data_IF_019385144353
#
_entry.id   IF_019385144353
#
_cell.length_a   1.000
_cell.length_b   1.000
_cell.length_c   1.000
_cell.angle_alpha   90.00
_cell.angle_beta   90.00
_cell.angle_gamma   90.00
#
_symmetry.space_group_name_H-M   'P 1'
#
loop_
_entity.id
_entity.type
_entity.pdbx_description
1 polymer ?
#
# COMPACT_ATOMS: atom_id res chain seq x y z
N UNK A 1 -20.10 -4.83 -3.89
CA UNK A 1 -20.18 -5.98 -4.14
C UNK A 1 -18.62 -5.99 -4.74
N UNK A 2 -18.72 -7.42 -4.64
CA UNK A 2 -17.22 -8.53 -4.18
C UNK A 2 -16.18 -7.93 -5.40
N UNK A 3 -16.36 -7.76 -6.32
CA UNK A 3 -15.99 -7.09 -8.01
C UNK A 3 -15.53 -6.23 -8.31
N UNK A 4 -16.15 -5.08 -7.13
CA UNK A 4 -15.85 -3.65 -7.61
C UNK A 4 -14.11 -3.93 -7.70
N UNK A 5 -14.20 -3.27 -8.83
CA UNK A 5 -12.03 -2.67 -9.14
C UNK A 5 -12.10 -1.87 -8.23
N UNK A 6 -12.59 -0.86 -7.28
CA UNK A 6 -12.15 0.17 -6.47
C UNK A 6 -11.71 -0.18 -5.19
N UNK A 7 -11.29 0.02 -4.45
CA UNK A 7 -11.11 -0.07 -2.96
C UNK A 7 -12.01 0.11 -2.37
N UNK A 8 -12.66 -1.22 -1.64
CA UNK A 8 -14.00 -1.17 -0.37
C UNK A 8 -13.95 -0.05 0.41
N UNK A 9 -14.98 0.03 0.55
CA UNK A 9 -15.22 1.34 1.46
C UNK A 9 -16.22 1.11 2.71
N UNK A 10 -16.69 0.34 2.61
CA UNK A 10 -18.08 -1.13 3.19
C UNK A 10 -17.50 -2.03 3.60
N UNK A 11 -17.78 -2.50 5.04
CA UNK A 11 -17.41 -3.90 5.28
C UNK A 11 -18.15 -5.34 4.74
N UNK A 12 -19.47 -4.69 4.48
CA UNK A 12 -20.37 -6.04 3.37
C UNK A 12 -19.61 -6.41 2.10
N UNK A 13 -18.28 -5.33 1.80
CA UNK A 13 -17.66 -5.22 0.57
C UNK A 13 -16.63 -5.89 0.97
N UNK A 14 -16.13 -6.40 1.85
CA UNK A 14 -14.92 -6.45 2.32
C UNK A 14 -14.60 -8.33 3.10
N UNK A 15 -14.61 -9.08 1.67
CA UNK A 15 -14.63 -10.24 1.96
C UNK A 15 -13.02 -11.15 3.18
N UNK A 16 -13.88 -11.63 4.07
CA UNK A 16 -12.83 -12.12 4.99
C UNK A 16 -11.60 -11.69 5.76
N UNK A 17 -11.50 -10.73 6.15
CA UNK A 17 -10.43 -9.59 6.96
C UNK A 17 -10.92 -9.41 8.13
N UNK A 18 -11.75 -9.64 8.52
CA UNK A 18 -12.74 -9.61 9.79
C UNK A 18 -11.59 -9.64 11.02
N UNK A 19 -10.63 -10.54 11.09
CA UNK A 19 -9.56 -10.32 12.28
C UNK A 19 -8.51 -9.68 12.10
N UNK A 20 -7.99 -8.77 11.29
CA UNK A 20 -7.32 -7.90 10.43
C UNK A 20 -8.13 -6.08 11.18
N UNK A 21 -9.84 -6.55 10.51
CA UNK A 21 -10.13 -5.44 11.39
C UNK A 21 -9.94 -5.32 12.65
N UNK A 22 -10.75 -6.10 13.57
CA UNK A 22 -10.60 -5.99 14.49
C UNK A 22 -9.30 -6.20 15.44
N UNK A 23 -8.03 -6.29 14.77
CA UNK A 23 -6.59 -6.45 15.30
C UNK A 23 -6.29 -4.50 15.11
N UNK A 24 -6.89 -3.53 14.24
CA UNK A 24 -7.02 -2.47 13.85
C UNK A 24 -7.79 -1.48 14.80
N UNK A 25 -8.84 -2.06 15.27
CA UNK A 25 -9.90 -1.41 16.27
C UNK A 25 -9.15 -1.67 17.26
N UNK A 26 -8.46 -2.72 17.82
CA UNK A 26 -8.24 -2.77 19.63
C UNK A 26 -6.62 -1.85 19.46
N UNK A 27 -6.27 -2.09 18.41
CA UNK A 27 -5.06 -0.48 18.26
C UNK A 27 -5.16 0.64 18.44
N UNK A 28 -6.83 0.46 17.81
CA UNK A 28 -7.29 2.20 18.28
C UNK A 28 -7.86 2.01 19.54
N UNK A 29 -8.49 0.90 20.29
CA UNK A 29 -9.11 0.87 21.41
C UNK A 29 -7.95 1.36 22.42
N UNK A 30 -6.26 0.47 22.12
CA UNK A 30 -5.38 0.84 23.17
C UNK A 30 -4.65 2.03 23.01
N UNK A 31 -4.94 3.09 22.36
CA UNK A 31 -4.08 4.12 22.36
C UNK A 31 -2.97 4.27 21.62
N UNK A 32 -2.61 2.77 20.72
CA UNK A 32 -1.88 2.95 20.27
C UNK A 32 -1.55 4.18 19.10
N UNK A 33 0.14 4.29 19.20
CA UNK A 33 0.39 5.43 18.56
C UNK A 33 1.23 5.68 16.80
N UNK A 34 1.15 4.13 16.63
CA UNK A 34 1.67 3.46 15.37
C UNK A 34 1.20 2.00 14.82
N UNK A 35 0.41 2.24 13.86
CA UNK A 35 0.13 0.87 13.12
C UNK A 35 0.40 0.40 11.56
N UNK A 36 1.04 -0.47 11.22
CA UNK A 36 1.37 -0.65 10.35
C UNK A 36 0.40 -1.67 9.43
N UNK A 37 0.38 -1.48 8.59
CA UNK A 37 -0.78 -2.33 7.68
C UNK A 37 0.53 -2.82 6.51
N UNK A 38 0.91 -3.88 6.39
CA UNK A 38 1.82 -4.97 5.85
C UNK A 38 1.47 -5.85 4.42
N UNK A 39 1.65 -5.96 3.42
CA UNK A 39 1.53 -7.03 2.63
C UNK A 39 1.77 -6.72 1.13
N UNK A 40 1.85 -7.47 0.16
CA UNK A 40 2.27 -7.14 -1.16
C UNK A 40 1.54 -6.44 -1.85
N UNK A 41 1.27 -5.96 -3.30
CA UNK A 41 0.55 -5.05 -4.53
C UNK A 41 -0.47 -6.17 -4.25
N UNK A 42 -1.62 -5.53 -4.40
CA UNK A 42 -2.85 -5.96 -4.94
C UNK A 42 -3.99 -6.74 -3.50
N UNK A 43 -3.16 -7.36 -2.20
CA UNK A 43 -3.60 -7.58 -1.45
C UNK A 43 -4.96 -6.75 -0.44
N UNK A 44 -5.26 -6.13 -0.94
CA UNK A 44 -6.53 -4.85 -0.17
C UNK A 44 -6.21 -4.46 0.58
N UNK A 45 -4.84 -4.15 1.05
CA UNK A 45 -4.38 -3.22 2.22
C UNK A 45 -5.70 -1.89 2.38
N UNK A 46 -5.44 -0.89 1.12
CA UNK A 46 -5.94 0.38 1.11
C UNK A 46 -7.81 -0.32 1.11
N UNK A 47 -8.44 -1.00 1.03
CA UNK A 47 -9.91 -1.50 1.19
C UNK A 47 -9.86 -1.52 2.70
N UNK A 48 -8.80 -2.55 3.13
CA UNK A 48 -9.02 -2.76 4.39
C UNK A 48 -9.07 -1.48 5.37
N UNK A 49 -7.91 -0.53 5.17
CA UNK A 49 -7.73 0.66 5.93
C UNK A 49 -9.11 1.95 5.66
N UNK A 50 -9.94 1.83 4.74
CA UNK A 50 -10.99 2.53 4.24
C UNK A 50 -11.90 1.96 5.14
N UNK A 51 -12.39 0.97 5.15
CA UNK A 51 -13.47 0.30 6.24
C UNK A 51 -12.81 0.79 7.37
N UNK A 52 -11.75 0.18 7.98
CA UNK A 52 -11.53 0.67 9.20
C UNK A 52 -11.55 2.00 9.45
N UNK A 53 -11.03 2.97 9.05
CA UNK A 53 -11.22 3.91 9.10
C UNK A 53 -12.77 4.78 9.22
N UNK A 54 -13.31 4.30 8.06
CA UNK A 54 -14.86 4.38 7.81
C UNK A 54 -15.52 4.09 9.63
N UNK A 55 -15.38 3.14 9.68
CA UNK A 55 -15.95 2.17 10.99
C UNK A 55 -15.91 3.03 12.63
N UNK A 56 -14.44 3.17 12.32
CA UNK A 56 -13.37 3.68 13.67
C UNK A 56 -14.96 5.17 13.56
N UNK A 57 -14.75 5.76 13.41
CA UNK A 57 -15.98 6.91 13.31
C UNK A 57 -15.62 7.98 14.20
N UNK A 58 -13.73 7.73 13.81
CA UNK A 58 -12.79 9.14 14.57
C UNK A 58 -12.60 10.14 13.02
N UNK A 59 -12.18 11.19 13.78
CA UNK A 59 -12.40 12.24 12.60
C UNK A 59 -10.14 11.68 11.93
N UNK A 60 -10.43 11.58 10.56
CA UNK A 60 -9.34 11.14 10.28
C UNK A 60 -8.69 11.70 9.26
N UNK A 61 -7.43 11.25 8.51
CA UNK A 61 -6.58 12.00 7.12
C UNK A 61 -6.32 10.65 6.76
N UNK A 62 -6.46 10.42 5.44
CA UNK A 62 -5.93 9.41 4.41
C UNK A 62 -5.34 9.78 3.66
N UNK A 63 -3.56 10.18 3.32
CA UNK A 63 -3.18 10.59 2.14
C UNK A 63 -2.66 9.07 1.31
N UNK A 64 -2.90 9.22 -0.27
CA UNK A 64 -2.26 8.33 -0.86
C UNK A 64 -0.54 8.80 -0.99
N UNK A 65 0.18 8.70 -0.42
CA UNK A 65 1.53 9.21 -0.34
C UNK A 65 2.13 8.41 -2.09
N UNK A 66 1.99 7.25 -2.55
CA UNK A 66 1.87 7.15 -3.62
C UNK A 66 2.20 7.77 -4.76
N UNK A 67 0.73 8.32 -5.34
CA UNK A 67 0.44 9.29 -5.70
C UNK A 67 0.47 10.79 -5.64
N UNK A 68 1.07 10.98 -4.77
CA UNK A 68 1.55 12.15 -4.52
C UNK A 68 2.95 12.61 -4.57
N UNK A 69 4.19 11.64 -4.90
CA UNK A 69 4.92 11.61 -5.32
C UNK A 69 4.74 11.34 -6.80
N UNK A 70 4.19 10.59 -7.43
CA UNK A 70 3.91 10.29 -9.06
C UNK A 70 3.47 11.68 -9.74
N UNK A 71 2.42 12.69 -9.04
CA UNK A 71 1.93 13.34 -9.47
C UNK A 71 3.13 14.51 -9.91
N UNK A 72 4.09 15.07 -8.10
CA UNK A 72 4.80 15.97 -8.56
C UNK A 72 6.73 15.47 -8.16
N UNK A 73 6.74 14.43 -8.37
CA UNK A 73 8.44 13.73 -8.46
C UNK A 73 8.80 14.01 -7.18
N UNK A 74 8.38 14.47 -6.17
CA UNK A 74 8.71 14.81 -4.48
C UNK A 74 7.51 14.97 -4.07
N UNK A 75 7.75 14.91 -2.43
CA UNK A 75 7.13 15.14 -1.44
C UNK A 75 6.94 16.04 -0.42
N UNK A 76 6.78 17.30 -1.32
CA UNK A 76 6.83 18.71 -0.32
C UNK A 76 6.29 18.78 1.08
N UNK A 77 6.96 19.11 1.99
CA UNK A 77 5.78 19.62 3.42
C UNK A 77 4.56 20.52 3.19
N UNK A 78 4.84 21.19 2.45
CA UNK A 78 3.15 21.93 1.94
C UNK A 78 2.38 21.40 1.66
N UNK A 79 2.83 20.42 0.39
CA UNK A 79 1.40 19.22 -0.14
C UNK A 79 1.01 18.59 0.91
N UNK A 80 1.78 17.83 1.81
CA UNK A 80 0.84 17.27 2.16
C UNK A 80 0.48 17.79 3.75
N UNK A 81 0.88 18.72 4.06
CA UNK A 81 0.03 19.74 5.03
C UNK A 81 -1.52 19.96 4.08
N UNK A 82 -1.25 20.60 3.00
CA UNK A 82 -2.83 20.25 2.78
C UNK A 82 -3.09 19.33 2.35
N UNK A 83 -2.86 18.41 1.89
CA UNK A 83 -3.57 16.88 1.96
C UNK A 83 -4.05 16.13 3.35
N UNK A 84 -3.54 16.13 4.09
CA UNK A 84 -3.43 15.81 5.90
C UNK A 84 -4.94 16.93 5.90
N UNK A 85 -4.71 17.98 5.66
CA UNK A 85 -6.01 19.13 6.62
C UNK A 85 -7.33 19.16 5.68
N UNK A 86 -7.04 19.05 4.62
CA UNK A 86 -8.26 19.21 3.02
C UNK A 86 -8.92 17.47 3.63
N UNK A 87 -8.35 16.51 3.44
CA UNK A 87 -8.67 15.34 3.76
C UNK A 87 -9.33 15.00 5.15
N UNK A 88 -8.64 15.29 6.34
CA UNK A 88 -9.20 15.64 8.30
C UNK A 88 -10.59 16.44 7.96
N UNK A 89 -10.59 17.80 7.23
CA UNK A 89 -11.82 18.10 6.95
C UNK A 89 -13.19 17.67 6.64
N UNK A 90 -12.47 17.10 5.30
CA UNK A 90 -13.38 16.04 4.72
C UNK A 90 -13.76 14.89 5.21
N UNK A 91 -12.98 14.25 6.43
CA UNK A 91 -13.60 13.52 7.27
C UNK A 91 -15.13 13.72 8.08
N UNK A 92 -15.23 15.31 8.29
CA UNK A 92 -16.10 15.80 9.10
C UNK A 92 -17.28 15.91 8.40
N UNK A 93 -18.32 15.80 9.54
CA UNK A 93 -19.86 16.46 8.48
C UNK A 93 -19.77 17.91 8.57
N UNK A 94 -20.11 18.72 7.03
CA UNK A 94 -19.95 20.03 6.77
C UNK A 94 -20.50 21.08 7.84
N UNK A 95 -21.43 20.69 8.28
CA UNK A 95 -22.47 21.32 9.28
C UNK A 95 -21.57 20.75 11.05
N UNK A 96 -21.11 19.85 11.46
CA UNK A 96 -20.94 19.29 12.38
C UNK A 96 -19.80 20.18 13.38
N UNK A 97 -20.08 20.65 14.65
CA UNK A 97 -19.61 21.27 15.48
C UNK A 97 -18.00 20.82 15.62
N UNK A 98 -17.25 19.47 15.74
CA UNK A 98 -16.38 18.97 15.70
C UNK A 98 -15.42 19.92 14.14
N UNK A 99 -16.09 20.34 13.20
CA UNK A 99 -15.37 20.71 11.67
C UNK A 99 -15.53 22.19 12.32
N UNK A 100 -16.27 22.82 12.49
CA UNK A 100 -16.40 24.63 13.33
C UNK A 100 -15.15 24.70 14.00
N UNK A 101 -15.06 23.50 15.28
CA UNK A 101 -14.23 24.00 16.02
C UNK A 101 -12.37 23.48 15.51
N UNK A 102 -12.12 22.45 15.13
CA UNK A 102 -11.08 22.30 14.08
C UNK A 102 -10.73 23.40 13.45
N UNK A 103 -11.84 24.13 12.33
CA UNK A 103 -11.35 25.41 11.50
C UNK A 103 -10.81 26.59 12.53
N UNK A 104 -11.60 26.95 13.48
CA UNK A 104 -11.37 27.73 14.57
C UNK A 104 -9.74 27.66 15.00
N UNK A 105 -9.42 26.40 15.40
CA UNK A 105 -8.23 25.77 16.39
C UNK A 105 -7.64 26.23 15.15
N UNK A 106 -7.62 25.63 13.92
CA UNK A 106 -6.03 26.18 12.87
C UNK A 106 -6.15 27.21 12.58
N UNK A 107 -7.18 28.26 12.52
CA UNK A 107 -7.51 29.68 12.08
C UNK A 107 -5.93 30.46 12.54
N UNK A 108 -5.82 29.90 13.86
CA UNK A 108 -4.39 30.55 14.74
C UNK A 108 -2.80 30.41 14.33
N UNK A 109 -2.98 29.59 13.54
CA UNK A 109 -1.52 29.43 12.22
C UNK A 109 -1.26 30.36 11.39
N UNK A 110 -0.26 30.68 12.13
CA UNK A 110 -0.15 32.20 10.81
C UNK A 110 0.43 31.65 9.81
N UNK A 111 -0.75 32.47 8.42
CA UNK A 111 -0.54 32.17 7.03
C UNK A 111 -1.24 31.04 6.47
N UNK A 112 -2.02 30.21 7.42
CA UNK A 112 -3.27 29.36 7.03
C UNK A 112 -4.28 29.87 6.51
N UNK A 113 -4.61 29.64 5.45
CA UNK A 113 -5.85 29.55 5.33
C UNK A 113 -6.91 28.59 4.50
N UNK A 114 -7.95 28.76 5.46
CA UNK A 114 -9.21 27.57 4.85
C UNK A 114 -10.28 28.20 4.29
N UNK A 115 -10.88 27.69 3.92
CA UNK A 115 -11.99 27.45 2.95
C UNK A 115 -12.97 26.68 2.44
N UNK A 116 -13.82 25.99 3.45
CA UNK A 116 -14.50 24.61 2.68
C UNK A 116 -13.51 23.61 3.12
N UNK A 117 -13.05 22.94 1.83
CA UNK A 117 -11.42 22.36 2.07
C UNK A 117 -10.37 22.45 1.23
N UNK A 118 -10.94 23.42 1.00
CA UNK A 118 -9.19 24.17 0.09
C UNK A 118 -8.62 24.70 1.89
N UNK A 119 -7.31 24.56 0.97
CA UNK A 119 -6.42 24.57 2.17
C UNK A 119 -5.16 25.70 1.20
N UNK A 120 -4.81 26.78 1.97
CA UNK A 120 -3.71 28.12 1.42
C UNK A 120 -2.71 28.32 2.29
N UNK A 121 -1.65 28.07 2.04
CA UNK A 121 -0.35 28.44 2.47
C UNK A 121 -0.10 29.89 2.09
N UNK A 122 0.40 31.03 2.91
CA UNK A 122 1.10 31.80 2.52
C UNK A 122 2.26 31.71 2.32
N UNK A 123 3.25 30.79 2.86
CA UNK A 123 4.57 30.82 3.32
C UNK A 123 4.72 29.19 3.61
N UNK A 124 5.59 28.77 3.37
CA UNK A 124 6.29 27.30 3.57
C UNK A 124 5.68 26.23 5.01
N UNK A 125 4.57 25.71 5.61
CA UNK A 125 4.16 25.65 6.49
C UNK A 125 4.92 24.54 7.53
N UNK A 126 4.76 24.73 8.66
CA UNK A 126 5.52 24.10 10.00
C UNK A 126 4.67 22.92 9.99
N UNK A 127 4.86 21.73 9.58
CA UNK A 127 3.90 19.96 9.82
C UNK A 127 3.86 19.75 11.28
N UNK A 128 4.99 20.53 12.22
CA UNK A 128 4.95 19.91 13.78
C UNK A 128 3.87 20.86 14.55
N UNK A 129 3.51 21.85 13.76
CA UNK A 129 2.87 23.13 14.27
C UNK A 129 1.88 22.50 13.99
N UNK A 130 1.10 22.56 13.16
CA UNK A 130 -0.14 21.84 12.08
C UNK A 130 -0.70 20.32 12.84
N UNK A 131 0.19 19.21 13.18
CA UNK A 131 -0.11 18.32 14.34
C UNK A 131 -0.49 18.50 16.00
N UNK A 132 0.36 19.88 16.11
CA UNK A 132 0.29 20.32 17.15
C UNK A 132 -1.26 20.56 17.81
N UNK A 133 -1.28 21.61 17.01
CA UNK A 133 -2.76 21.95 16.81
C UNK A 133 -4.58 20.75 16.41
N UNK A 134 -3.35 20.12 15.51
CA UNK A 134 -4.75 18.83 15.74
C UNK A 134 -4.82 18.18 16.76
N UNK A 135 -3.50 17.97 17.16
CA UNK A 135 -3.60 17.08 18.65
C UNK A 135 -4.61 18.25 19.78
N UNK A 136 -4.07 19.08 19.86
CA UNK A 136 -5.05 19.98 20.72
C UNK A 136 -6.03 20.03 21.02
N UNK A 137 -7.01 20.44 19.47
CA UNK A 137 -8.02 20.52 19.36
C UNK A 137 -8.90 19.26 19.48
N UNK A 138 -8.21 17.75 19.09
CA UNK A 138 -8.36 16.27 19.55
C UNK A 138 -8.59 16.11 20.64
N UNK A 139 -7.85 16.55 21.38
CA UNK A 139 -7.93 16.48 23.22
C UNK A 139 -8.98 17.39 24.00
N UNK A 140 -9.07 18.77 23.09
CA UNK A 140 -10.54 19.13 23.38
C UNK A 140 -11.67 18.77 23.70
N UNK A 141 -11.88 17.88 22.58
CA UNK A 141 -13.28 17.21 22.16
C UNK A 141 -13.09 15.44 22.57
N UNK A 142 -12.10 15.42 23.34
CA UNK A 142 -11.74 14.04 23.90
C UNK A 142 -11.62 12.87 23.10
N UNK A 143 -11.33 13.40 21.94
CA UNK A 143 -10.95 12.47 20.68
C UNK A 143 -9.72 12.03 20.20
N UNK A 144 -9.50 11.12 19.66
CA UNK A 144 -8.55 10.71 18.70
C UNK A 144 -8.40 11.40 17.22
N UNK A 145 -7.36 11.63 16.71
CA UNK A 145 -7.12 11.43 15.09
C UNK A 145 -6.07 10.81 14.85
N UNK A 146 -6.81 9.94 13.31
CA UNK A 146 -5.91 8.71 12.55
C UNK A 146 -5.32 9.80 11.56
N UNK A 147 -4.20 10.14 11.53
CA UNK A 147 -3.29 9.97 10.17
C UNK A 147 -2.70 9.14 9.28
N UNK A 148 -3.16 8.64 8.36
CA UNK A 148 -2.92 7.53 7.43
C UNK A 148 -2.33 7.65 6.42
N UNK A 149 -1.14 7.42 6.43
CA UNK A 149 -0.37 7.23 5.31
C UNK A 149 -0.53 6.04 4.54
N UNK A 150 -0.70 6.32 3.06
CA UNK A 150 -0.78 4.91 2.57
C UNK A 150 0.12 4.53 1.11
N UNK A 151 0.51 3.40 1.25
CA UNK A 151 2.17 3.14 1.01
C UNK A 151 3.45 4.16 1.17
N UNK A 152 3.22 4.67 2.67
CA UNK A 152 3.89 5.33 3.10
C UNK A 152 5.66 5.66 3.23
N UNK A 153 5.94 4.26 2.59
CA UNK A 153 7.17 4.02 2.04
C UNK A 153 7.97 4.95 1.05
N UNK A 154 6.89 5.69 0.28
CA UNK A 154 7.18 6.89 -0.60
C UNK A 154 7.73 8.60 0.02
N UNK A 155 6.98 8.24 1.44
CA UNK A 155 7.93 9.49 2.23
C UNK A 155 9.68 9.67 2.03
N UNK A 156 10.29 8.16 2.15
CA UNK A 156 11.77 8.34 2.05
C UNK A 156 12.36 8.50 1.01
N UNK A 157 11.72 8.82 -0.29
CA UNK A 157 11.99 9.74 -1.33
C UNK A 157 11.67 11.22 -1.36
N UNK A 158 11.50 11.83 -0.37
CA UNK A 158 11.06 13.19 -0.49
C UNK A 158 12.53 14.26 -0.21
N UNK A 159 13.13 13.64 0.37
CA UNK A 159 14.49 14.39 1.00
C UNK A 159 14.09 14.89 2.33
N UNK A 160 12.69 14.76 3.21
CA UNK A 160 12.18 15.25 4.10
C UNK A 160 12.51 14.32 5.17
N UNK A 161 12.34 14.75 6.70
CA UNK A 161 12.89 13.29 7.27
C UNK A 161 11.07 13.57 7.68
N UNK A 162 10.29 12.79 7.45
CA UNK A 162 9.30 12.50 7.69
C UNK A 162 9.32 11.19 8.81
N UNK A 163 10.29 10.75 9.12
CA UNK A 163 10.56 9.80 9.71
C UNK A 163 10.92 10.45 11.45
N UNK A 164 11.71 11.69 11.35
CA UNK A 164 11.53 12.56 12.68
C UNK A 164 10.43 13.05 12.64
N UNK A 165 9.61 13.43 11.91
CA UNK A 165 8.40 14.10 12.02
C UNK A 165 7.82 13.10 12.99
N UNK A 166 7.28 12.16 12.50
CA UNK A 166 6.62 10.37 12.63
C UNK A 166 6.77 10.07 14.18
N UNK A 167 8.63 10.39 14.82
CA UNK A 167 9.06 10.05 15.86
C UNK A 167 8.46 11.18 16.98
N UNK A 168 8.63 12.75 16.50
CA UNK A 168 8.16 13.32 17.23
C UNK A 168 6.52 13.55 17.61
N UNK A 169 5.86 12.97 16.82
CA UNK A 169 4.47 13.42 16.97
C UNK A 169 4.10 11.83 18.19
N UNK A 170 4.85 10.53 17.40
CA UNK A 170 4.36 9.83 18.47
C UNK A 170 4.71 9.78 20.03
N UNK A 171 5.93 10.77 20.63
CA UNK A 171 6.19 11.29 21.38
C UNK A 171 5.33 11.52 22.34
N UNK A 172 5.32 12.85 21.51
CA UNK A 172 4.61 14.47 21.93
C UNK A 172 3.02 14.42 21.68
N UNK A 173 2.08 13.98 20.70
CA UNK A 173 1.03 13.97 20.58
C UNK A 173 -0.07 12.80 20.76
N UNK A 174 -0.63 13.04 22.32
CA UNK A 174 -1.36 11.69 22.61
C UNK A 174 -2.88 11.27 22.09
N UNK A 175 -3.16 12.69 21.25
CA UNK A 175 -4.55 12.30 20.20
C UNK A 175 -4.51 11.71 19.31
N UNK A 176 -3.03 11.82 19.02
CA UNK A 176 -2.41 11.75 17.12
C UNK A 176 -2.65 9.62 17.56
N UNK A 177 -2.61 9.58 15.99
CA UNK A 177 -2.77 8.12 15.81
C UNK A 177 -2.00 7.45 14.35
N UNK A 178 -0.66 7.35 14.13
CA UNK A 178 -0.05 6.97 12.92
C UNK A 178 -0.81 6.06 11.89
N UNK A 179 -1.33 5.56 10.94
CA UNK A 179 -1.63 4.93 10.43
C UNK A 179 -0.83 4.33 9.16
N UNK A 180 0.33 3.83 8.74
CA UNK A 180 1.25 3.53 7.45
C UNK A 180 0.75 2.44 7.07
N UNK A 181 0.37 2.62 5.49
CA UNK A 181 0.32 1.00 4.35
C UNK A 181 1.90 0.92 3.98
N UNK A 182 1.88 -0.49 3.28
CA UNK A 182 3.34 -0.43 2.61
C UNK A 182 3.07 -2.08 1.81
N UNK A 183 3.49 -1.48 0.39
CA UNK A 183 3.58 -2.97 -0.35
C UNK A 183 5.32 -3.20 -0.50
N UNK A 184 5.46 -2.26 0.14
CA UNK A 184 7.45 -2.37 -0.03
C UNK A 184 7.86 -2.62 1.43
N UNK A 185 7.45 -3.62 1.68
CA UNK A 185 7.37 -3.91 3.41
C UNK A 185 8.45 -3.87 3.78
N UNK A 186 9.66 -4.11 3.41
CA UNK A 186 11.05 -4.30 3.59
C UNK A 186 11.83 -3.16 3.42
N UNK A 187 11.19 -2.44 2.54
CA UNK A 187 11.49 -0.64 2.49
C UNK A 187 11.15 0.38 3.34
N UNK A 188 9.51 -0.14 4.16
CA UNK A 188 8.96 0.41 4.64
C UNK A 188 9.77 0.58 6.40
N UNK A 189 10.19 -0.87 6.71
CA UNK A 189 10.80 -1.08 7.71
C UNK A 189 12.10 -0.24 7.93
N UNK A 190 12.98 -0.45 6.30
CA UNK A 190 13.70 0.50 6.31
C UNK A 190 13.99 2.48 6.91
N UNK A 191 12.67 2.22 5.89
CA UNK A 191 12.48 3.76 6.39
C UNK A 191 12.02 4.21 7.88
N UNK A 192 11.18 3.17 8.23
CA UNK A 192 11.17 2.96 9.72
C UNK A 192 11.95 3.13 10.79
N UNK A 193 12.88 2.28 10.46
CA UNK A 193 14.30 1.77 11.35
C UNK A 193 13.87 1.72 13.00
N UNK A 194 13.00 0.61 12.90
CA UNK A 194 12.39 0.69 14.54
C UNK A 194 13.22 0.02 15.26
N UNK A 195 14.20 -0.96 14.87
CA UNK A 195 15.19 -1.64 14.90
C UNK A 195 17.05 -1.13 15.07
N UNK A 196 17.00 -0.08 14.51
CA UNK A 196 18.55 1.29 14.18
C UNK A 196 18.65 1.94 15.20
N UNK A 197 19.65 1.81 16.22
CA UNK A 197 19.47 2.83 16.77
C UNK A 197 19.85 4.30 16.53
N UNK A 198 20.18 4.55 15.04
CA UNK A 198 20.52 5.68 14.19
C UNK A 198 19.09 6.17 13.46
N UNK A 199 18.14 5.85 13.66
CA UNK A 199 16.78 6.21 12.86
C UNK A 199 16.25 6.77 14.25
N UNK A 200 15.17 8.06 13.88
CA UNK A 200 14.26 8.37 14.82
C UNK A 200 13.74 7.60 15.46
N UNK A 201 12.41 6.69 15.19
CA UNK A 201 11.89 5.54 14.99
C UNK A 201 12.32 4.64 16.25
N UNK A 202 13.93 4.38 16.42
CA UNK A 202 14.19 3.81 17.09
C UNK A 202 13.35 3.19 18.56
N UNK A 203 13.24 2.05 18.34
CA UNK A 203 12.77 1.34 20.00
C UNK A 203 10.85 1.51 20.57
N UNK A 204 10.13 2.42 19.61
CA UNK A 204 9.29 2.80 19.56
C UNK A 204 8.32 1.33 18.75
N UNK A 205 7.17 1.02 20.05
CA UNK A 205 6.70 -0.05 19.54
C UNK A 205 5.56 0.37 18.05
N UNK A 206 5.22 -0.44 17.19
CA UNK A 206 4.61 -0.09 16.30
C UNK A 206 3.68 -1.50 16.20
N UNK A 207 2.05 -1.81 15.98
CA UNK A 207 1.57 -3.18 15.67
C UNK A 207 1.49 -3.27 14.50
N UNK A 208 1.74 -4.35 13.65
CA UNK A 208 2.10 -4.96 12.26
C UNK A 208 0.47 -5.91 12.10
N UNK A 209 -0.24 -5.16 10.70
CA UNK A 209 -1.08 -5.99 11.01
C UNK A 209 -1.28 -6.57 9.16
N UNK A 210 -0.36 -7.88 8.94
CA UNK A 210 -0.14 -8.27 8.10
C UNK A 210 -1.04 -8.83 7.45
N UNK A 211 -1.42 -8.47 5.94
CA UNK A 211 -2.51 -8.94 4.85
C UNK A 211 -1.48 -10.11 3.96
N UNK A 212 -2.15 -11.38 4.50
CA UNK A 212 -1.99 -12.35 3.28
C UNK A 212 -2.56 -12.55 2.13
N UNK A 213 -2.13 -13.43 1.08
CA UNK A 213 -2.82 -13.93 0.01
C UNK A 213 -4.09 -14.38 0.46
N UNK A 214 -5.28 -14.87 -0.47
CA UNK A 214 -6.28 -16.19 0.20
C UNK A 214 -5.44 -17.38 -0.10
N UNK A 215 -5.60 -18.36 0.86
CA UNK A 215 -5.41 -19.91 0.64
C UNK A 215 -6.40 -19.42 -0.98
N UNK A 216 -6.05 -21.12 -1.19
CA UNK A 216 -7.09 -21.77 -2.28
C UNK A 216 -8.60 -21.77 -2.14
N UNK A 217 -8.87 -22.24 -0.91
CA UNK A 217 -10.41 -22.35 -0.41
C UNK A 217 -11.06 -20.96 -0.27
N UNK A 218 -10.21 -19.68 0.21
CA UNK A 218 -10.55 -18.44 0.57
C UNK A 218 -10.72 -17.63 -0.92
N UNK A 219 -9.78 -18.14 -2.12
CA UNK A 219 -10.08 -17.83 -3.01
C UNK A 219 -11.13 -18.24 -3.83
N UNK A 220 -11.82 -19.55 -4.13
CA UNK A 220 -12.84 -20.12 -4.71
C UNK A 220 -13.56 -19.38 -4.28
N UNK A 221 -14.14 -19.31 -2.59
CA UNK A 221 -15.45 -18.89 -1.88
C UNK A 221 -15.18 -17.60 -1.96
N UNK A 222 -14.20 -16.47 -2.54
CA UNK A 222 -14.80 -15.11 -2.67
C UNK A 222 -15.45 -15.23 -4.09
N UNK A 223 -14.57 -15.98 -4.97
CA UNK A 223 -15.21 -15.54 -6.11
C UNK A 223 -16.79 -16.58 -6.59
N UNK A 224 -16.73 -17.71 -6.16
CA UNK A 224 -18.42 -17.95 -5.77
C UNK A 224 -19.53 -17.13 -5.37
N UNK A 225 -19.01 -16.28 -4.04
CA UNK A 225 -19.79 -15.53 -3.68
C UNK A 225 -19.85 -14.24 -4.40
N UNK A 226 -19.02 -13.56 -4.82
CA UNK A 226 -19.16 -12.50 -6.28
C UNK A 226 -20.02 -12.70 -7.50
N UNK A 227 -19.62 -14.18 -8.12
CA UNK A 227 -20.60 -14.24 -8.74
C UNK A 227 -22.05 -14.91 -8.71
N UNK A 228 -22.57 -15.43 -7.47
CA UNK A 228 -23.75 -15.55 -6.48
C UNK A 228 -24.03 -14.31 -6.75
N UNK A 229 -23.77 -12.92 -5.81
CA UNK A 229 -23.98 -11.79 -6.56
C UNK A 229 -24.46 -11.20 -7.15
N UNK A 230 -23.77 -11.54 -8.32
CA UNK A 230 -24.47 -11.60 -10.19
C UNK A 230 -25.10 -12.15 -10.24
N UNK A 231 -26.02 -13.54 -9.83
CA UNK A 231 -26.76 -14.40 -10.13
C UNK A 231 -25.96 -15.30 -11.46
N UNK A 232 -24.88 -15.04 -11.61
CA UNK A 232 -23.87 -16.33 -12.46
C UNK A 232 -23.73 -17.62 -11.92
N UNK A 233 -24.02 -18.57 -12.70
CA UNK A 233 -23.78 -20.44 -12.05
C UNK A 233 -22.20 -20.28 -12.18
N UNK A 234 -20.89 -20.76 -11.96
CA UNK A 234 -19.98 -20.90 -12.54
C UNK A 234 -19.12 -21.90 -12.14
N UNK A 235 -18.50 -22.83 -12.66
CA UNK A 235 -18.79 -24.43 -12.57
C UNK A 235 -17.34 -24.52 -11.25
N UNK A 236 -17.41 -25.69 -10.62
CA UNK A 236 -16.08 -25.65 -10.07
C UNK A 236 -14.80 -25.62 -10.29
N UNK A 237 -14.56 -26.44 -11.52
CA UNK A 237 -13.39 -26.52 -12.41
C UNK A 237 -13.12 -25.06 -13.11
N UNK A 238 -13.83 -24.16 -13.36
CA UNK A 238 -13.53 -22.99 -13.80
C UNK A 238 -12.91 -22.06 -12.75
N UNK A 239 -13.88 -21.96 -11.46
CA UNK A 239 -13.30 -21.26 -10.34
C UNK A 239 -11.98 -21.85 -9.87
N UNK A 240 -11.30 -22.94 -10.07
CA UNK A 240 -10.10 -23.84 -9.79
C UNK A 240 -9.29 -22.98 -10.65
N UNK A 241 -9.36 -23.33 -12.51
CA UNK A 241 -8.58 -22.72 -13.19
C UNK A 241 -8.11 -21.24 -12.98
N UNK A 242 -9.08 -20.43 -12.51
CA UNK A 242 -8.62 -18.77 -12.30
C UNK A 242 -8.05 -19.00 -11.23
N UNK A 243 -8.01 -19.27 -9.87
CA UNK A 243 -7.22 -19.54 -8.68
C UNK A 243 -5.81 -19.75 -9.06
N UNK A 244 -5.92 -21.08 -9.80
CA UNK A 244 -4.31 -21.68 -10.60
C UNK A 244 -3.62 -20.62 -10.79
N UNK A 245 -4.76 -19.74 -11.62
CA UNK A 245 -3.33 -18.72 -12.45
C UNK A 245 -3.27 -17.32 -11.41
N UNK A 246 -3.82 -16.86 -10.62
CA UNK A 246 -4.20 -15.75 -10.09
C UNK A 246 -3.58 -15.77 -8.43
N UNK A 247 -3.59 -16.99 -7.69
CA UNK A 247 -2.76 -17.31 -6.61
C UNK A 247 -3.32 -16.35 -5.28
N UNK A 248 -4.62 -16.38 -5.19
CA UNK A 248 -4.87 -15.63 -3.86
C UNK A 248 -4.74 -14.22 -3.83
N UNK A 249 -4.27 -13.83 -4.61
CA UNK A 249 -4.63 -12.51 -5.11
C UNK A 249 -5.40 -11.34 -5.24
N UNK A 250 -6.26 -10.94 -4.26
CA UNK A 250 -7.90 -10.08 -4.02
C UNK A 250 -7.95 -9.30 -5.18
N UNK A 251 -6.41 -8.71 -5.62
CA UNK A 251 -7.05 -7.58 -6.78
C UNK A 251 -7.00 -8.16 -8.05
N UNK A 252 -6.74 -9.33 -8.61
CA UNK A 252 -6.69 -10.17 -9.67
C UNK A 252 -7.96 -11.03 -9.63
N UNK A 253 -7.86 -12.08 -8.81
CA UNK A 253 -9.83 -12.48 -8.09
C UNK A 253 -10.34 -11.14 -8.56
N UNK A 254 -10.43 -10.32 -8.00
CA UNK A 254 -11.90 -9.11 -8.13
C UNK A 254 -11.71 -8.72 -9.75
N UNK A 255 -10.75 -8.07 -10.29
CA UNK A 255 -10.28 -8.18 -11.86
C UNK A 255 -11.23 -9.27 -12.94
N UNK A 256 -10.96 -10.55 -12.32
CA UNK A 256 -11.29 -11.72 -13.05
C UNK A 256 -12.61 -11.93 -13.02
N UNK A 257 -13.18 -11.70 -11.48
CA UNK A 257 -14.42 -11.47 -11.54
C UNK A 257 -15.44 -10.48 -11.96
N UNK A 258 -14.71 -9.06 -12.55
CA UNK A 258 -15.35 -8.03 -12.96
C UNK A 258 -15.90 -8.13 -14.70
N UNK A 259 -14.35 -9.02 -14.86
CA UNK A 259 -14.33 -9.35 -16.28
C UNK A 259 -15.54 -10.56 -16.79
N UNK A 260 -15.15 -11.60 -16.16
CA UNK A 260 -16.20 -12.70 -16.47
C UNK A 260 -17.87 -12.18 -15.90
N UNK A 261 -17.46 -11.52 -15.20
CA UNK A 261 -19.21 -11.53 -14.38
C UNK A 261 -20.02 -10.33 -14.51
N UNK A 262 -19.15 -9.29 -14.51
CA UNK A 262 -19.87 -8.02 -14.71
C UNK A 262 -19.65 -7.44 -15.97
N UNK A 263 -18.36 -7.98 -17.11
CA UNK A 263 -18.64 -7.57 -18.49
C UNK A 263 -18.93 -8.83 -19.32
N UNK A 264 -19.59 -9.68 -18.28
CA UNK A 264 -20.14 -11.44 -19.12
C UNK A 264 -19.10 -12.14 -20.51
N UNK A 265 -17.62 -11.38 -19.89
CA UNK A 265 -16.77 -11.98 -20.69
C UNK A 265 -16.28 -14.27 -20.97
N UNK A 266 -16.80 -14.75 -21.98
CA UNK A 266 -16.46 -15.88 -21.61
C UNK A 266 -14.70 -16.18 -20.77
N UNK A 267 -14.97 -17.34 -19.91
CA UNK A 267 -13.44 -17.59 -19.05
C UNK A 267 -12.25 -17.37 -20.01
N UNK A 268 -12.12 -17.61 -21.17
CA UNK A 268 -10.89 -18.04 -21.84
C UNK A 268 -10.49 -16.07 -22.01
N UNK A 269 -11.50 -15.37 -22.42
CA UNK A 269 -11.52 -13.99 -22.69
C UNK A 269 -11.46 -13.26 -21.72
N UNK A 270 -11.80 -13.69 -20.20
CA UNK A 270 -12.02 -12.97 -19.17
C UNK A 270 -10.62 -13.09 -18.84
N UNK A 271 -9.46 -14.29 -18.62
CA UNK A 271 -8.54 -14.30 -18.39
C UNK A 271 -7.48 -13.68 -19.14
N UNK A 272 -7.42 -13.95 -20.50
CA UNK A 272 -6.50 -13.53 -21.91
C UNK A 272 -6.62 -11.63 -21.84
N UNK A 273 -8.02 -10.96 -21.34
CA UNK A 273 -7.59 -9.61 -20.87
C UNK A 273 -7.45 -9.20 -19.86
N UNK A 274 -7.71 -9.99 -18.89
CA UNK A 274 -6.98 -9.83 -17.43
C UNK A 274 -5.40 -9.99 -17.64
N UNK A 275 -4.89 -10.61 -18.48
CA UNK A 275 -3.25 -10.53 -18.90
C UNK A 275 -2.91 -9.65 -19.62
N UNK A 276 -3.33 -9.04 -20.14
CA UNK A 276 -3.02 -8.11 -21.40
C UNK A 276 -3.37 -6.74 -20.41
N UNK A 277 -4.38 -6.60 -19.49
CA UNK A 277 -4.55 -5.11 -18.86
C UNK A 277 -3.17 -5.20 -17.80
N UNK A 278 -3.13 -6.40 -16.93
CA UNK A 278 -2.11 -6.53 -15.93
C UNK A 278 -0.85 -6.88 -16.67
N UNK A 279 -0.61 -6.65 -17.73
CA UNK A 279 0.92 -6.70 -18.37
C UNK A 279 1.20 -5.21 -18.60
N UNK A 280 0.38 -4.26 -18.90
CA UNK A 280 0.32 -2.51 -18.67
C UNK A 280 0.41 -2.32 -17.38
N UNK A 281 0.01 -2.70 -16.58
CA UNK A 281 -0.16 -2.24 -15.43
C UNK A 281 1.77 -2.84 -14.50
N UNK A 282 2.20 -4.24 -14.75
CA UNK A 282 3.17 -4.06 -14.41
C UNK A 282 4.70 -4.24 -13.93
N UNK A 283 4.49 -3.42 -16.39
CA UNK A 283 5.40 -2.83 -16.91
C UNK A 283 5.87 -1.26 -16.42
N UNK A 284 4.26 -0.58 -16.30
CA UNK A 284 4.34 0.67 -15.61
C UNK A 284 5.48 0.80 -14.38
N UNK A 285 4.89 -0.21 -13.56
CA UNK A 285 5.46 -0.73 -11.85
C UNK A 285 6.83 -1.07 -12.08
N UNK A 286 7.56 -1.97 -13.04
CA UNK A 286 8.82 -2.07 -13.42
C UNK A 286 9.28 -0.90 -14.02
N UNK A 287 8.86 0.15 -14.52
CA UNK A 287 9.36 0.90 -15.59
C UNK A 287 10.96 1.36 -14.76
N UNK A 288 10.37 2.18 -13.20
CA UNK A 288 11.21 2.62 -12.09
C UNK A 288 12.24 2.12 -11.76
N UNK A 289 11.89 0.63 -11.53
CA UNK A 289 13.18 -0.13 -11.29
C UNK A 289 14.36 -0.58 -12.37
N UNK A 290 13.58 -0.50 -13.42
CA UNK A 290 14.02 -0.92 -14.51
C UNK A 290 14.84 0.70 -15.28
N UNK A 291 14.53 1.90 -14.62
CA UNK A 291 15.33 2.78 -15.10
C UNK A 291 16.20 3.02 -14.37
N UNK A 292 16.20 2.08 -12.74
CA UNK A 292 17.52 2.01 -12.20
C UNK A 292 18.62 1.16 -12.82
N UNK A 293 18.41 0.34 -13.50
CA UNK A 293 18.96 -0.64 -13.60
C UNK A 293 18.52 -1.74 -14.75
N UNK A 294 18.36 -2.26 -15.75
CA UNK A 294 18.24 -3.34 -16.86
C UNK A 294 18.06 -4.43 -15.70
N UNK A 295 19.47 -4.47 -14.95
CA UNK A 295 19.76 -5.92 -14.39
C UNK A 295 18.42 -6.78 -13.25
N UNK A 296 17.33 -5.33 -12.70
CA UNK A 296 16.86 -6.23 -11.54
C UNK A 296 15.88 -7.02 -13.16
N UNK A 297 15.24 -6.40 -14.51
CA UNK A 297 14.70 -6.90 -14.93
C UNK A 297 15.25 -8.22 -14.91
N UNK A 298 16.01 -8.78 -15.60
CA UNK A 298 17.02 -10.00 -16.03
C UNK A 298 17.26 -10.68 -14.55
N UNK A 299 16.93 -10.17 -13.74
CA UNK A 299 16.62 -11.42 -12.41
C UNK A 299 15.38 -11.86 -12.30
N UNK A 300 14.93 -10.94 -12.20
CA UNK A 300 12.91 -11.24 -12.30
C UNK A 300 12.53 -12.19 -13.47
N UNK A 301 13.13 -12.05 -14.72
CA UNK A 301 12.99 -12.93 -15.96
C UNK A 301 13.71 -14.50 -15.33
N UNK A 302 15.09 -14.16 -14.71
CA UNK A 302 15.93 -15.63 -14.60
C UNK A 302 14.77 -16.38 -13.47
N UNK A 303 14.11 -15.44 -12.50
CA UNK A 303 13.49 -16.47 -11.81
C UNK A 303 12.22 -16.93 -12.22
N UNK A 304 11.28 -16.34 -12.77
CA UNK A 304 10.12 -16.70 -13.49
C UNK A 304 10.32 -17.70 -14.67
N UNK A 305 11.71 -18.05 -15.43
CA UNK A 305 12.13 -18.93 -15.53
C UNK A 305 12.71 -20.57 -15.25
N UNK A 306 12.15 -20.57 -13.68
CA UNK A 306 12.53 -21.35 -12.86
C UNK A 306 13.94 -21.33 -12.27
N UNK A 307 15.20 -19.89 -12.58
CA UNK A 307 15.97 -20.30 -11.59
C UNK A 307 16.13 -19.27 -10.48
N UNK A 308 16.16 -20.84 -9.09
CA UNK A 308 15.67 -20.07 -7.92
C UNK A 308 16.45 -19.90 -7.20
N UNK A 309 17.98 -20.53 -7.08
CA UNK A 309 18.83 -20.32 -6.36
C UNK A 309 19.83 -19.34 -7.07
N UNK A 310 20.61 -18.44 -5.65
CA UNK A 310 21.53 -17.47 -5.84
C UNK A 310 23.06 -17.56 -7.15
N UNK A 311 22.96 -18.72 -7.36
CA UNK A 311 23.95 -19.05 -8.37
C UNK A 311 23.56 -19.15 -9.86
N UNK A 312 22.64 -20.04 -9.89
CA UNK A 312 21.71 -19.86 -11.30
C UNK A 312 20.96 -18.73 -12.04
N UNK A 313 20.69 -17.78 -10.70
CA UNK A 313 19.81 -16.66 -11.16
C UNK A 313 21.38 -15.44 -11.86
N UNK A 314 22.84 -15.56 -11.20
CA UNK A 314 23.74 -14.96 -11.25
C UNK A 314 24.00 -15.55 -12.55
N UNK A 315 24.31 -16.28 -12.68
CA UNK A 315 24.64 -17.42 -14.31
C UNK A 315 24.11 -17.01 -15.11
N UNK A 316 22.62 -16.47 -15.03
CA UNK A 316 21.60 -16.19 -16.39
C UNK A 316 22.05 -14.72 -16.30
N UNK A 317 22.17 -14.31 -15.44
CA UNK A 317 22.45 -12.38 -15.29
C UNK A 317 23.87 -12.28 -15.98
N UNK A 318 25.03 -13.06 -15.86
CA UNK A 318 26.35 -12.93 -16.44
C UNK A 318 26.45 -13.47 -17.57
N UNK A 319 25.41 -13.90 -18.10
CA UNK A 319 25.36 -14.78 -19.34
C UNK A 319 24.49 -13.68 -20.12
N UNK A 320 23.47 -13.00 -19.83
CA UNK A 320 22.90 -11.61 -20.54
C UNK A 320 23.32 -10.27 -20.45
N UNK A 321 23.95 -9.61 -19.35
CA UNK A 321 24.40 -8.72 -18.86
C UNK A 321 26.21 -8.18 -18.46
N UNK A 322 26.81 -9.02 -18.46
CA UNK A 322 28.19 -9.66 -18.79
C UNK A 322 28.11 -9.47 -16.81
N UNK A 323 29.60 -9.84 -16.79
CA UNK A 323 30.00 -10.05 -14.80
C UNK A 323 29.32 -9.31 -14.02
N UNK A 324 29.39 -9.95 -12.40
CA UNK A 324 29.04 -8.54 -11.82
C UNK A 324 29.36 -9.38 -10.99
N UNK A 325 29.98 -8.49 -9.76
CA UNK A 325 30.68 -8.96 -8.24
C UNK A 325 29.74 -9.13 -7.50
N UNK A 326 29.99 -10.51 -6.74
CA UNK A 326 29.13 -11.07 -5.81
C UNK A 326 28.38 -9.95 -5.13
N UNK A 327 28.68 -8.93 -4.38
CA UNK A 327 28.76 -8.10 -3.21
C UNK A 327 27.36 -6.88 -4.37
N UNK A 328 27.32 -7.01 -5.46
CA UNK A 328 26.71 -5.76 -6.02
C UNK A 328 25.27 -6.93 -6.30
N UNK A 329 25.56 -7.97 -6.75
CA UNK A 329 24.64 -9.07 -7.34
C UNK A 329 23.89 -9.43 -5.92
N UNK A 330 24.12 -9.30 -4.95
CA UNK A 330 23.36 -10.10 -3.66
C UNK A 330 22.98 -8.83 -3.49
N UNK A 331 23.15 -7.27 -3.34
CA UNK A 331 22.34 -5.87 -3.09
C UNK A 331 21.16 -5.89 -4.10
N UNK A 332 21.44 -6.42 -5.69
CA UNK A 332 20.25 -6.44 -6.30
C UNK A 332 19.08 -7.26 -5.95
N UNK A 333 19.62 -9.03 -5.48
CA UNK A 333 18.25 -9.27 -4.77
C UNK A 333 17.70 -9.08 -3.93
N UNK A 334 18.65 -8.68 -2.52
CA UNK A 334 18.33 -8.16 -1.53
C UNK A 334 17.35 -6.79 -1.42
N UNK A 335 17.24 -6.23 -2.76
CA UNK A 335 16.16 -4.84 -2.82
C UNK A 335 15.40 -5.15 -3.69
N UNK A 336 15.05 -6.25 -4.16
CA UNK A 336 14.05 -7.33 -5.11
C UNK A 336 13.56 -7.80 -3.96
N UNK A 337 13.90 -7.96 -2.85
CA UNK A 337 13.18 -8.50 -1.76
C UNK A 337 12.33 -7.94 -1.10
N UNK A 338 13.54 -6.79 -0.42
CA UNK A 338 12.78 -5.50 0.09
C UNK A 338 11.83 -5.01 -0.96
N UNK A 339 11.66 -4.70 -2.23
CA UNK A 339 10.41 -4.27 -2.59
C UNK A 339 9.40 -5.17 -3.15
N UNK A 340 9.73 -6.83 -2.32
CA UNK A 340 8.43 -7.34 -2.21
C UNK A 340 8.38 -7.87 -3.92
N UNK A 341 8.95 -7.72 -5.08
CA UNK A 341 9.15 -8.45 -6.00
C UNK A 341 9.79 -9.97 -6.18
N UNK A 342 10.52 -10.07 -4.98
CA UNK A 342 11.24 -11.04 -4.40
C UNK A 342 10.44 -11.68 -3.08
N UNK A 343 10.51 -12.96 -2.79
CA UNK A 343 10.71 -13.69 -1.81
C UNK A 343 11.76 -14.20 -1.94
N UNK A 344 12.40 -15.02 -0.72
CA UNK A 344 13.75 -15.73 -0.15
C UNK A 344 12.82 -16.62 0.38
N UNK A 345 12.57 -18.08 0.30
CA UNK A 345 12.78 -18.91 1.28
C UNK A 345 13.51 -20.23 1.07
N UNK A 346 12.93 -21.29 1.80
CA UNK A 346 14.36 -22.61 1.89
C UNK A 346 14.60 -22.41 0.64
N UNK A 347 13.92 -23.06 -0.25
CA UNK A 347 14.62 -23.40 -1.68
C UNK A 347 15.21 -22.32 -2.67
N UNK A 348 15.26 -20.71 -2.44
CA UNK A 348 15.73 -19.97 -3.02
C UNK A 348 14.51 -19.04 -3.25
N UNK A 349 14.72 -18.04 -4.68
CA UNK A 349 14.06 -17.33 -4.58
C UNK A 349 12.66 -17.11 -5.65
N UNK A 350 11.53 -16.77 -5.53
CA UNK A 350 10.43 -16.92 -6.32
C UNK A 350 9.69 -15.41 -6.01
N UNK A 351 8.87 -15.10 -7.44
CA UNK A 351 8.00 -14.01 -7.57
C UNK A 351 6.99 -14.33 -6.49
N UNK A 352 6.23 -13.52 -5.82
CA UNK A 352 5.00 -13.70 -4.98
C UNK A 352 3.95 -13.56 -6.24
N UNK A 353 3.98 -12.95 -6.88
CA UNK A 353 2.67 -12.49 -7.62
C UNK A 353 2.77 -13.21 -9.00
N UNK A 354 1.91 -14.51 -9.21
CA UNK A 354 2.21 -15.19 -10.58
C UNK A 354 1.96 -14.28 -12.04
N UNK A 355 0.73 -13.23 -11.54
CA UNK A 355 0.76 -12.69 -12.79
C UNK A 355 2.32 -11.42 -13.14
N UNK A 356 2.83 -11.02 -12.41
CA UNK A 356 4.21 -10.43 -12.42
C UNK A 356 5.13 -11.23 -12.82
N UNK A 357 5.33 -12.80 -12.34
CA UNK A 357 6.01 -13.66 -13.27
C UNK A 357 5.38 -14.33 -14.75
N UNK A 358 4.89 -14.30 -15.36
CA UNK A 358 4.28 -14.14 -16.26
C UNK A 358 4.35 -12.81 -17.42
N UNK A 359 4.52 -11.75 -16.63
CA UNK A 359 4.80 -10.61 -17.52
C UNK A 359 6.16 -10.24 -17.88
N UNK A 360 6.73 -10.36 -16.73
CA UNK A 360 8.20 -10.48 -16.76
C UNK A 360 9.34 -11.37 -17.77
N UNK A 361 8.48 -12.82 -17.91
CA UNK A 361 9.14 -13.62 -19.37
C UNK A 361 8.89 -13.04 -20.44
N UNK A 362 7.92 -12.11 -20.75
CA UNK A 362 7.57 -11.67 -21.81
C UNK A 362 8.40 -10.34 -22.01
N UNK A 363 8.95 -9.21 -21.32
CA UNK A 363 9.92 -8.47 -21.25
C UNK A 363 10.54 -8.77 -22.19
N UNK A 364 10.37 -7.52 -23.54
CA UNK A 364 12.20 -7.53 -23.89
C UNK A 364 12.77 -6.30 -23.57
N UNK A 365 13.63 -6.77 -22.98
CA UNK A 365 14.74 -6.13 -22.28
C UNK A 365 15.95 -5.83 -23.39
N UNK A 366 15.74 -4.67 -24.31
CA UNK A 366 16.63 -4.45 -25.19
C UNK A 366 17.97 -4.27 -25.17
N UNK A 367 18.64 -4.78 -25.54
CA UNK A 367 20.42 -4.57 -25.63
C UNK A 367 20.65 -3.17 -24.83
N UNK A 368 21.33 -3.36 -24.13
CA UNK A 368 22.02 -1.63 -23.71
C UNK A 368 23.64 -1.76 -24.23
#
# INVERSE_FOLDING_TARGET
>A
MLFDLQPKTRREDLYDREEKLREFEDALHLGEKLVLILGIRRLGKSSLLNVALSESNLPHAKIDVRSLYFTHGSIPQEMLAKRILGSLISSLPPSGKLRLGMIEALSSIKGLRLSGVHVEFEKKPDLAEILERINSWAESEEKRVVIAFDEAQYLRLSGVQYDGLIAYAVDNLPALTFVLTGSEVGMLHDFLGLDNPKKPLFGRYAREITLERFSREQSIDFLERGFRELGIDVSPPELERAVDRLDGIVGWLSMYGYLRGVRKLPEKDALNELFHRAEALVKEELSSLLSYSRRYGLILKAVAMGNETWSEIKEYLEFKAGRINDAKFSLLLKNLVKYGYLDKGARGYSIPDPVVAEVVKKVKLTPG
#
